data_IF_689399989650
#
_entry.id   IF_689399989650
#
_cell.length_a   1.000
_cell.length_b   1.000
_cell.length_c   1.000
_cell.angle_alpha   90.00
_cell.angle_beta   90.00
_cell.angle_gamma   90.00
#
_symmetry.space_group_name_H-M   'P 1'
#
loop_
_entity.id
_entity.type
_entity.pdbx_description
1 polymer ?
#
# COMPACT_ATOMS: atom_id res chain seq x y z
N UNK A 1 9.14 -9.96 1.41
CA UNK A 1 8.76 -9.70 0.11
C UNK A 1 8.75 -8.71 -1.14
N UNK A 2 9.33 -8.39 -1.88
CA UNK A 2 9.17 -7.18 -2.31
C UNK A 2 8.38 -7.58 -3.85
N UNK A 3 6.87 -6.26 -3.68
CA UNK A 3 6.31 -6.99 -4.95
C UNK A 3 6.04 -5.87 -5.92
N UNK A 4 6.90 -4.67 -6.08
CA UNK A 4 6.65 -3.44 -6.67
C UNK A 4 7.71 -3.55 -7.40
N UNK A 5 8.98 -4.19 -7.13
CA UNK A 5 10.07 -4.30 -7.24
C UNK A 5 10.96 -2.48 -7.13
N UNK A 6 10.16 -1.27 -6.21
CA UNK A 6 10.81 -0.22 -6.04
C UNK A 6 11.52 -0.44 -4.85
N UNK A 7 12.28 0.07 -3.97
CA UNK A 7 12.86 0.13 -2.77
C UNK A 7 11.49 0.09 -1.41
N UNK A 8 11.55 -0.87 -0.77
CA UNK A 8 11.30 -0.72 0.65
C UNK A 8 10.88 0.62 1.73
N UNK A 9 10.53 1.50 1.77
CA UNK A 9 10.39 3.01 2.74
C UNK A 9 9.92 2.50 3.84
N UNK A 10 10.41 3.31 5.13
CA UNK A 10 10.10 3.00 6.67
C UNK A 10 8.74 3.72 6.76
N UNK A 11 7.45 3.27 6.73
CA UNK A 11 6.47 4.23 7.03
C UNK A 11 6.44 5.26 8.17
N UNK A 12 6.62 6.35 8.23
CA UNK A 12 7.37 7.63 9.45
C UNK A 12 6.23 8.66 8.70
N UNK A 13 6.25 9.73 9.84
CA UNK A 13 5.51 11.34 9.38
C UNK A 13 5.88 11.57 7.89
N UNK A 14 7.48 11.26 7.28
CA UNK A 14 8.05 11.75 6.18
C UNK A 14 7.16 10.96 4.56
N UNK A 15 6.20 10.13 4.92
CA UNK A 15 5.32 9.76 4.06
C UNK A 15 4.35 10.58 3.33
N UNK A 16 4.23 11.53 4.24
CA UNK A 16 3.55 12.85 3.75
C UNK A 16 4.00 13.42 2.39
N UNK A 17 5.10 13.39 2.34
CA UNK A 17 6.34 13.77 1.35
C UNK A 17 6.19 13.32 -0.11
N UNK A 18 5.67 12.10 -0.03
CA UNK A 18 5.44 11.97 -1.59
C UNK A 18 4.75 12.50 -2.33
N UNK A 19 5.10 12.33 -3.92
CA UNK A 19 4.50 13.52 -4.68
C UNK A 19 3.02 13.08 -4.97
N UNK A 20 2.40 14.32 -4.97
CA UNK A 20 0.89 14.40 -5.71
C UNK A 20 0.73 13.52 -6.77
N UNK A 21 0.54 12.17 -7.12
CA UNK A 21 0.30 11.63 -7.99
C UNK A 21 -0.13 10.23 -8.24
N UNK A 22 -0.81 9.75 -9.56
CA UNK A 22 -1.75 8.39 -9.44
C UNK A 22 -0.43 7.23 -8.88
N UNK A 23 -0.56 6.83 -8.35
CA UNK A 23 0.13 5.60 -7.85
C UNK A 23 -0.91 4.39 -6.83
N UNK A 24 0.28 2.83 -7.40
CA UNK A 24 -0.16 2.16 -6.39
C UNK A 24 0.56 2.09 -5.72
N UNK A 25 0.26 1.18 -4.34
CA UNK A 25 1.24 0.91 -2.96
C UNK A 25 0.99 -0.35 -2.26
N UNK A 26 2.06 -0.61 -1.66
CA UNK A 26 2.04 -1.72 -0.98
C UNK A 26 2.38 -1.77 0.57
N UNK A 27 1.23 -1.62 1.72
CA UNK A 27 1.78 -1.86 3.03
C UNK A 27 2.33 -2.76 3.80
N UNK A 28 2.87 -2.87 4.33
CA UNK A 28 3.47 -4.21 4.81
C UNK A 28 3.57 -3.73 6.39
N UNK A 29 3.50 -5.24 7.36
CA UNK A 29 3.98 -5.53 8.80
C UNK A 29 5.54 -5.39 8.99
N UNK A 30 5.95 -5.36 10.44
CA UNK A 30 7.54 -5.28 11.11
C UNK A 30 8.26 -6.46 9.75
N UNK A 31 7.52 -7.33 10.04
CA UNK A 31 8.25 -8.77 9.10
C UNK A 31 7.73 -8.58 7.38
N UNK A 32 7.85 -7.50 7.04
CA UNK A 32 7.81 -7.42 5.23
C UNK A 32 6.62 -8.87 5.17
N UNK A 33 5.24 -8.91 5.61
CA UNK A 33 4.14 -9.51 5.52
C UNK A 33 3.66 -8.52 4.62
N UNK A 34 2.60 -8.65 3.25
CA UNK A 34 2.00 -7.39 2.66
C UNK A 34 0.77 -7.51 3.40
N UNK A 35 0.85 -6.47 3.70
CA UNK A 35 -0.77 -6.07 4.78
C UNK A 35 -2.00 -5.58 3.69
N UNK A 36 -1.61 -5.18 2.62
CA UNK A 36 -2.96 -4.06 1.84
C UNK A 36 -2.15 -3.67 0.91
N UNK A 37 -2.75 -4.05 -0.23
CA UNK A 37 -2.48 -4.00 -2.04
C UNK A 37 -3.69 -2.22 -2.41
N UNK A 38 -3.44 -1.19 -2.28
CA UNK A 38 -3.90 0.34 -2.70
C UNK A 38 -3.44 0.52 -3.52
N UNK A 39 -4.47 1.26 -4.52
CA UNK A 39 -4.44 2.90 -5.54
C UNK A 39 -4.94 3.74 -5.13
N UNK A 40 -4.32 5.00 -5.78
CA UNK A 40 -4.61 6.28 -5.00
C UNK A 40 -4.55 7.18 -6.32
N UNK A 41 -5.42 8.03 -6.94
CA UNK A 41 -5.07 9.11 -7.68
C UNK A 41 -3.97 10.14 -7.11
N UNK A 42 -4.22 10.22 -6.29
CA UNK A 42 -3.09 11.38 -5.57
C UNK A 42 -2.47 10.80 -3.94
N UNK A 43 -1.25 10.48 -4.67
CA UNK A 43 -0.93 9.39 -3.02
C UNK A 43 -0.25 9.93 -2.08
N UNK A 44 -0.09 11.20 -2.34
CA UNK A 44 0.19 12.33 -1.18
C UNK A 44 -1.01 12.44 -0.26
N UNK A 45 -2.23 12.78 -0.73
CA UNK A 45 -3.38 12.77 0.08
C UNK A 45 -3.77 11.87 0.69
N UNK A 46 -3.85 10.54 -0.06
CA UNK A 46 -4.19 9.39 0.95
C UNK A 46 -2.92 8.73 1.81
N UNK A 47 -1.55 8.98 1.99
CA UNK A 47 -0.47 9.13 2.70
C UNK A 47 -1.24 9.78 4.21
N UNK A 48 -1.42 11.22 3.59
CA UNK A 48 -1.12 12.12 4.53
C UNK A 48 -3.20 12.43 5.29
N UNK A 49 -3.92 11.56 4.86
CA UNK A 49 -4.72 11.06 5.35
C UNK A 49 -4.65 9.79 6.44
N UNK A 50 -4.11 8.53 5.73
CA UNK A 50 -3.53 7.77 7.22
C UNK A 50 -2.77 8.22 8.10
N UNK A 51 -1.84 9.04 7.67
CA UNK A 51 -0.93 9.46 9.10
C UNK A 51 -2.06 10.31 9.90
N UNK A 52 -3.07 11.21 9.76
CA UNK A 52 -4.28 12.34 10.18
C UNK A 52 -5.13 11.16 11.14
N UNK A 53 -5.57 10.05 9.84
CA UNK A 53 -6.49 9.50 11.06
C UNK A 53 -6.32 8.40 11.22
N UNK A 54 -4.97 8.11 11.23
CA UNK A 54 -4.04 6.66 12.24
C UNK A 54 -4.73 5.59 10.91
N UNK A 55 -4.92 5.85 9.96
CA UNK A 55 -5.13 4.58 9.21
C UNK A 55 -6.68 4.86 8.54
N UNK A 56 -7.39 5.92 9.26
CA UNK A 56 -9.02 5.51 8.97
C UNK A 56 -9.34 4.86 10.70
N UNK A 57 -8.96 4.56 11.36
CA UNK A 57 -8.54 4.03 12.56
C UNK A 57 -8.83 1.84 12.25
N UNK A 58 -8.36 2.25 11.24
CA UNK A 58 -8.20 0.71 10.37
C UNK A 58 -7.18 -0.09 11.17
N UNK A 59 -7.48 -1.23 12.51
CA UNK A 59 -6.69 -1.82 13.06
C UNK A 59 -5.61 -2.85 12.52
N UNK A 60 -6.48 -3.21 11.27
CA UNK A 60 -5.76 -4.45 10.15
C UNK A 60 -4.55 -3.48 9.97
N UNK A 61 -5.20 -2.45 9.28
CA UNK A 61 -3.54 -1.50 8.17
C UNK A 61 -2.47 -0.92 9.43
N UNK A 62 -3.33 -0.32 10.77
CA UNK A 62 -2.45 0.20 11.90
C UNK A 62 -1.21 -0.64 11.94
N UNK A 63 -0.80 -1.23 11.74
CA UNK A 63 0.28 -2.99 11.49
C UNK A 63 1.10 -2.24 10.47
N UNK A 64 0.99 -1.58 9.85
CA UNK A 64 1.64 -0.83 8.94
C UNK A 64 3.28 -0.73 9.36
N UNK A 65 4.22 -1.00 9.14
CA UNK A 65 5.61 -0.42 9.45
C UNK A 65 6.59 0.13 8.21
N UNK A 66 6.08 -0.85 6.95
CA UNK A 66 6.89 -0.16 6.07
C UNK A 66 5.91 -0.09 4.45
N UNK A 67 6.25 0.59 3.48
CA UNK A 67 5.74 0.66 2.28
C UNK A 67 6.68 0.89 0.95
N UNK A 68 5.88 0.28 0.04
CA UNK A 68 6.08 0.33 -1.55
C UNK A 68 4.94 1.18 -1.97
N UNK A 69 5.42 2.13 -2.93
CA UNK A 69 5.03 2.65 -3.96
C UNK A 69 5.07 2.55 -5.61
N UNK A 70 4.61 2.42 -5.99
CA UNK A 70 4.78 2.86 -7.86
C UNK A 70 3.94 4.20 -8.51
N UNK A 71 4.24 4.95 -9.28
CA UNK A 71 3.98 5.86 -9.71
C UNK A 71 3.63 5.37 -11.34
N UNK A 72 1.94 5.77 -11.41
CA UNK A 72 1.46 4.87 -12.70
C UNK A 72 0.07 5.21 -13.29
N UNK A 73 -0.05 5.44 -14.27
CA UNK A 73 -1.05 6.22 -15.00
C UNK A 73 -2.50 5.40 -14.94
N UNK A 74 -2.46 4.35 -14.82
CA UNK A 74 -3.86 3.89 -14.51
C UNK A 74 -3.67 2.89 -12.83
N UNK A 75 -3.53 3.64 -11.57
CA UNK A 75 -3.54 2.46 -10.38
C UNK A 75 -4.73 1.84 -10.43
N UNK A 76 -6.04 2.32 -10.87
CA UNK A 76 -6.94 0.57 -10.28
C UNK A 76 -6.56 -0.27 -11.21
N UNK A 77 -5.93 -0.55 -12.17
CA UNK A 77 -5.88 -1.55 -13.20
C UNK A 77 -4.69 -2.56 -12.76
N UNK A 78 -3.66 -1.71 -12.27
CA UNK A 78 -2.17 -1.96 -11.97
C UNK A 78 -2.48 -3.06 -10.32
N UNK A 79 -3.29 -1.97 -9.47
CA UNK A 79 -4.01 -2.86 -8.46
C UNK A 79 -4.86 -4.27 -8.26
N UNK A 80 -5.44 -4.23 -9.10
CA UNK A 80 -6.09 -5.34 -9.82
C UNK A 80 -5.52 -6.73 -10.22
N UNK A 81 -4.35 -5.85 -11.69
CA UNK A 81 -3.20 -7.04 -11.28
C UNK A 81 -2.46 -7.70 -10.56
N UNK A 82 -2.02 -6.78 -9.10
CA UNK A 82 -1.25 -7.44 -8.25
C UNK A 82 -2.10 -7.99 -7.23
N UNK A 83 -2.94 -7.66 -7.11
CA UNK A 83 -4.08 -8.70 -6.31
C UNK A 83 -4.42 -10.05 -6.88
N UNK A 84 -4.59 -10.25 -8.33
CA UNK A 84 -4.66 -11.54 -8.75
C UNK A 84 -3.15 -12.29 -9.02
N UNK A 85 -2.51 -11.72 -8.97
CA UNK A 85 -1.03 -12.18 -8.68
C UNK A 85 -0.41 -12.62 -7.45
N UNK A 86 -0.84 -11.60 -6.56
CA UNK A 86 -0.79 -12.23 -4.84
C UNK A 86 -1.91 -13.41 -4.84
N UNK A 87 -3.56 -13.25 -5.00
CA UNK A 87 -4.21 -14.37 -5.38
C UNK A 87 -3.37 -15.74 -5.84
N UNK A 88 -2.82 -15.53 -6.84
CA UNK A 88 -2.55 -16.91 -7.58
C UNK A 88 -1.04 -17.35 -6.88
N UNK A 89 -0.48 -16.65 -5.77
CA UNK A 89 0.47 -17.33 -5.21
C UNK A 89 0.34 -17.78 -3.97
N UNK A 90 -0.27 -17.16 -3.75
CA UNK A 90 -0.39 -17.50 -2.16
C UNK A 90 -2.12 -17.83 -1.59
N UNK A 91 -2.57 -18.24 -2.56
CA UNK A 91 -4.34 -18.56 -2.69
C UNK A 91 -5.20 -17.71 -2.26
N UNK A 92 -4.70 -16.86 -1.24
CA UNK A 92 -5.89 -15.50 -0.69
C UNK A 92 -5.14 -14.18 -0.86
N UNK A 93 -5.98 -13.44 -0.65
CA UNK A 93 -5.96 -11.43 -0.75
C UNK A 93 -4.86 -11.37 0.33
N UNK A 94 -3.87 -10.41 0.72
CA UNK A 94 -3.93 -9.58 1.88
C UNK A 94 -5.11 -9.71 3.15
N UNK A 95 -4.21 -9.62 4.16
CA UNK A 95 -4.98 -9.61 5.33
C UNK A 95 -6.30 -8.99 5.69
N UNK A 96 -5.89 -7.08 4.97
CA UNK A 96 -6.20 -6.53 4.76
C UNK A 96 -7.32 -6.07 4.16
N UNK A 97 -6.95 -6.85 2.82
CA UNK A 97 -8.00 -6.22 1.86
C UNK A 97 -8.84 -7.24 1.17
N UNK A 98 -9.47 -8.53 2.60
CA UNK A 98 -10.27 -9.11 2.74
C UNK A 98 -11.37 -8.50 3.09
N UNK A 99 -12.42 -7.82 2.47
CA UNK A 99 -13.64 -7.29 3.14
C UNK A 99 -14.83 -8.27 3.62
#
# INVERSE_FOLDING_TARGET
MEILGEKVQLWLDSARFVKPKPAVYVLYDKKLNVLFIGDSENLQNQFTKYLDTNFENNECKQKTHTYQKLFVENPVEKKEQLLNSYKSEYGKLPDCNEV
#
